data_IF_629338856746
#
_entry.id   IF_629338856746
#
_cell.length_a   1.000
_cell.length_b   1.000
_cell.length_c   1.000
_cell.angle_alpha   90.00
_cell.angle_beta   90.00
_cell.angle_gamma   90.00
#
_symmetry.space_group_name_H-M   'P 1'
#
loop_
_entity.id
_entity.type
_entity.pdbx_description
1 polymer ?
#
# COMPACT_ATOMS: atom_id res chain seq x y z
N UNK A 1 26.02 -82.67 -37.67
CA UNK A 1 24.40 -83.15 -36.95
C UNK A 1 24.03 -81.35 -36.79
N UNK A 2 22.80 -81.71 -37.00
CA UNK A 2 21.87 -80.67 -36.98
C UNK A 2 22.62 -78.90 -37.37
N UNK A 3 21.73 -78.63 -38.10
CA UNK A 3 20.96 -77.86 -38.89
C UNK A 3 21.26 -76.24 -39.20
N UNK A 4 21.33 -75.02 -39.60
CA UNK A 4 19.68 -74.38 -40.37
C UNK A 4 19.57 -73.19 -39.14
N UNK A 5 19.48 -71.98 -39.00
CA UNK A 5 19.41 -70.96 -40.47
C UNK A 5 19.85 -69.47 -40.25
N UNK A 6 19.90 -68.37 -41.01
CA UNK A 6 20.35 -67.60 -40.45
C UNK A 6 19.58 -66.14 -39.74
N UNK A 7 20.20 -65.25 -39.13
CA UNK A 7 19.21 -63.93 -40.36
C UNK A 7 20.19 -62.76 -39.88
N UNK A 8 20.23 -61.48 -40.75
CA UNK A 8 20.97 -60.59 -41.38
C UNK A 8 20.93 -59.20 -40.11
N UNK A 9 22.10 -58.59 -40.04
CA UNK A 9 22.15 -56.74 -39.81
C UNK A 9 21.59 -56.06 -38.54
N UNK A 10 22.40 -55.20 -38.05
CA UNK A 10 22.17 -53.62 -37.94
C UNK A 10 23.39 -52.83 -37.72
N UNK A 11 24.10 -51.52 -38.13
CA UNK A 11 24.94 -51.01 -37.56
C UNK A 11 24.31 -49.86 -36.86
N UNK A 12 25.19 -49.37 -35.51
CA UNK A 12 24.82 -48.82 -34.69
C UNK A 12 25.59 -47.82 -35.04
N UNK A 13 25.23 -46.52 -35.75
CA UNK A 13 25.31 -44.94 -35.58
C UNK A 13 26.36 -43.89 -34.63
N UNK A 14 26.76 -43.19 -35.06
CA UNK A 14 27.56 -41.82 -35.09
C UNK A 14 28.32 -40.99 -34.43
N UNK A 15 29.30 -40.18 -35.09
CA UNK A 15 29.90 -39.62 -34.75
C UNK A 15 29.81 -37.76 -35.40
N UNK A 16 30.59 -36.82 -34.39
CA UNK A 16 30.65 -35.34 -34.59
C UNK A 16 29.32 -34.74 -33.82
N UNK A 17 29.54 -33.48 -32.93
CA UNK A 17 30.66 -32.73 -33.51
C UNK A 17 30.09 -31.14 -33.41
N UNK A 18 30.14 -30.02 -32.43
CA UNK A 18 30.23 -28.82 -32.71
C UNK A 18 28.94 -28.42 -32.58
N UNK A 19 28.67 -27.46 -31.62
CA UNK A 19 27.44 -26.24 -31.26
C UNK A 19 28.55 -25.13 -30.25
N UNK A 20 29.15 -24.69 -30.92
CA UNK A 20 28.81 -23.08 -30.03
C UNK A 20 29.02 -22.35 -31.51
N UNK A 21 28.04 -21.67 -31.65
CA UNK A 21 27.45 -19.95 -32.15
C UNK A 21 26.25 -19.51 -31.53
N UNK A 22 26.42 -18.38 -30.75
CA UNK A 22 25.74 -17.33 -30.16
C UNK A 22 24.25 -16.92 -31.48
N UNK A 23 23.41 -17.51 -29.86
CA UNK A 23 21.96 -16.89 -30.51
C UNK A 23 21.69 -15.81 -29.48
N UNK A 24 21.98 -14.59 -29.49
CA UNK A 24 21.75 -13.75 -27.79
C UNK A 24 20.57 -12.95 -28.27
N UNK A 25 19.55 -13.19 -27.87
CA UNK A 25 18.59 -12.28 -26.87
C UNK A 25 17.30 -11.42 -27.83
N UNK A 26 16.39 -12.03 -27.91
CA UNK A 26 15.17 -11.50 -28.08
C UNK A 26 14.19 -12.15 -27.19
N UNK A 27 14.07 -11.69 -25.92
CA UNK A 27 13.58 -11.92 -24.88
C UNK A 27 13.41 -9.88 -24.19
N UNK A 28 12.67 -9.16 -25.46
CA UNK A 28 12.04 -7.79 -24.34
C UNK A 28 10.92 -8.09 -23.71
N UNK A 29 11.82 -8.49 -22.44
CA UNK A 29 10.82 -8.44 -21.12
C UNK A 29 9.89 -7.56 -21.16
N UNK A 30 8.75 -7.39 -21.75
CA UNK A 30 7.13 -6.64 -21.60
C UNK A 30 7.49 -6.38 -19.99
N UNK A 31 7.98 -5.19 -19.82
CA UNK A 31 7.88 -5.05 -18.26
C UNK A 31 6.06 -3.98 -18.81
N UNK A 32 5.08 -4.76 -18.35
CA UNK A 32 3.95 -4.75 -18.26
C UNK A 32 3.92 -3.71 -16.71
N UNK A 33 4.37 -2.58 -16.50
CA UNK A 33 4.01 -1.70 -15.91
C UNK A 33 2.35 -1.85 -15.80
N UNK A 34 1.83 -2.40 -14.70
CA UNK A 34 0.44 -2.61 -14.46
C UNK A 34 0.60 -0.87 -13.41
N UNK A 35 0.23 -0.07 -14.47
CA UNK A 35 -0.70 0.90 -13.76
C UNK A 35 -1.65 0.94 -12.70
N UNK A 36 -1.05 0.87 -11.52
CA UNK A 36 -2.53 0.65 -10.78
C UNK A 36 -4.11 0.85 -11.06
N UNK A 37 -4.45 0.25 -10.46
CA UNK A 37 -6.08 0.04 -10.90
C UNK A 37 -6.52 1.70 -11.02
N UNK A 38 -7.52 1.73 -12.05
CA UNK A 38 -7.77 2.60 -12.59
C UNK A 38 -8.94 3.18 -11.55
N UNK A 39 -8.79 2.58 -9.61
CA UNK A 39 -9.80 2.68 -8.99
C UNK A 39 -9.09 2.81 -7.72
N UNK A 40 -8.02 3.14 -7.55
CA UNK A 40 -6.89 3.38 -6.53
C UNK A 40 -7.13 4.85 -5.58
N UNK A 41 -7.48 5.19 -4.34
CA UNK A 41 -8.05 6.72 -4.22
C UNK A 41 -6.37 6.55 -2.71
N UNK A 42 -5.14 6.44 -2.96
CA UNK A 42 -4.09 6.12 -1.49
C UNK A 42 -3.91 7.10 -0.64
N UNK A 43 -4.16 8.64 -0.94
CA UNK A 43 -3.64 9.48 -0.23
C UNK A 43 -5.09 10.79 -0.67
N UNK A 44 -5.13 11.98 0.75
CA UNK A 44 -5.63 12.94 0.91
C UNK A 44 -5.76 13.65 -0.72
N UNK A 45 -7.01 13.57 -1.13
CA UNK A 45 -7.55 14.28 -2.19
C UNK A 45 -7.02 13.20 -3.89
N UNK A 46 -6.81 11.96 -3.86
CA UNK A 46 -6.70 11.29 -4.42
C UNK A 46 -5.75 10.60 -5.10
N UNK A 47 -4.80 11.61 -5.07
CA UNK A 47 -3.30 11.85 -5.81
C UNK A 47 -2.48 13.08 -4.88
N UNK A 48 -1.06 12.95 -5.39
CA UNK A 48 0.18 13.67 -4.58
C UNK A 48 0.01 15.19 -5.22
N UNK A 49 -0.63 15.48 -6.10
CA UNK A 49 -1.33 16.73 -6.43
C UNK A 49 -2.78 17.45 -6.11
N UNK A 50 -3.60 16.82 -5.20
CA UNK A 50 -4.28 16.81 -4.34
C UNK A 50 -5.78 17.26 -5.31
N UNK A 51 -6.24 16.51 -6.24
CA UNK A 51 -6.86 16.86 -7.25
C UNK A 51 -8.47 16.37 -6.76
N UNK A 52 -8.71 15.73 -6.05
CA UNK A 52 -10.08 15.34 -5.71
C UNK A 52 -11.04 14.52 -6.15
N UNK A 53 -10.20 14.08 -7.55
CA UNK A 53 -10.83 13.53 -8.92
C UNK A 53 -10.56 12.04 -9.18
N UNK A 54 -11.44 11.06 -9.68
CA UNK A 54 -11.47 9.30 -10.09
C UNK A 54 -12.25 9.74 -11.70
N UNK A 55 -11.53 9.33 -12.48
CA UNK A 55 -12.29 9.13 -13.87
C UNK A 55 -13.48 7.96 -13.76
N UNK A 56 -14.61 8.14 -14.08
CA UNK A 56 -15.84 7.12 -14.02
C UNK A 56 -16.94 7.66 -14.55
N UNK A 57 -17.69 6.53 -15.02
CA UNK A 57 -19.07 7.21 -15.27
C UNK A 57 -19.67 6.87 -13.89
N UNK A 58 -20.63 7.80 -13.02
CA UNK A 58 -21.18 7.78 -12.19
C UNK A 58 -22.52 6.58 -12.74
N UNK A 59 -23.05 5.67 -12.28
CA UNK A 59 -24.10 4.88 -12.28
C UNK A 59 -24.62 5.41 -11.04
N UNK A 60 -25.29 6.10 -10.52
CA UNK A 60 -26.27 6.42 -9.51
C UNK A 60 -27.27 5.74 -9.13
N UNK A 61 -26.74 4.32 -8.51
CA UNK A 61 -27.74 3.52 -8.18
C UNK A 61 -27.37 3.76 -6.49
N UNK A 62 -28.56 3.42 -5.61
CA UNK A 62 -28.63 3.48 -4.24
C UNK A 62 -27.58 3.33 -3.41
N UNK A 63 -27.74 3.32 -2.00
CA UNK A 63 -27.12 3.43 -1.15
C UNK A 63 -26.98 1.95 -0.83
N UNK A 64 -25.56 1.76 -1.47
CA UNK A 64 -24.82 0.29 -1.68
C UNK A 64 -24.90 -0.63 -0.40
N UNK A 65 -24.31 -0.27 0.89
CA UNK A 65 -23.85 -0.77 2.10
C UNK A 65 -23.83 0.57 3.05
N UNK A 66 -23.75 0.43 4.33
CA UNK A 66 -23.42 1.27 5.84
C UNK A 66 -22.49 0.23 6.71
N UNK A 67 -21.68 1.13 6.97
CA UNK A 67 -20.86 0.67 8.34
C UNK A 67 -21.56 1.42 9.59
N UNK A 68 -21.59 1.17 10.76
CA UNK A 68 -21.66 1.88 12.09
C UNK A 68 -20.14 1.88 13.12
N UNK A 69 -19.53 3.35 12.79
CA UNK A 69 -18.36 3.40 13.82
C UNK A 69 -18.99 4.08 14.94
N UNK A 70 -17.88 3.78 16.17
CA UNK A 70 -18.58 4.26 17.58
C UNK A 70 -18.57 5.63 17.61
N UNK A 71 -18.29 6.59 16.92
CA UNK A 71 -17.84 7.94 16.93
C UNK A 71 -17.49 8.71 15.78
N UNK A 72 -17.77 9.78 15.49
CA UNK A 72 -17.78 10.80 14.57
C UNK A 72 -16.49 10.28 13.49
N UNK A 73 -16.42 10.63 12.05
CA UNK A 73 -15.60 10.60 10.95
C UNK A 73 -15.48 11.24 10.53
N UNK A 74 -14.24 12.54 11.33
CA UNK A 74 -13.75 13.58 10.58
C UNK A 74 -12.74 13.77 9.24
N UNK A 75 -12.22 12.39 9.29
CA UNK A 75 -11.23 12.09 8.11
C UNK A 75 -11.69 11.79 6.48
N UNK A 76 -11.05 12.13 5.95
CA UNK A 76 -11.76 11.35 4.37
C UNK A 76 -10.88 10.07 4.38
N UNK A 77 -11.66 9.05 3.84
CA UNK A 77 -11.36 7.47 3.78
C UNK A 77 -10.47 7.20 2.22
N UNK A 78 -10.10 6.52 2.40
CA UNK A 78 -9.10 6.16 1.39
C UNK A 78 -9.51 4.62 1.18
N UNK A 79 -9.31 4.64 -0.28
CA UNK A 79 -9.59 2.99 -0.83
C UNK A 79 -7.77 2.69 -1.50
N UNK A 80 -7.80 1.66 -1.57
CA UNK A 80 -6.47 0.81 -2.10
C UNK A 80 -6.86 -0.81 -2.43
N UNK A 81 -6.67 -0.92 -3.38
CA UNK A 81 -6.92 -3.15 -3.46
C UNK A 81 -8.26 -3.66 -3.04
N UNK A 82 -9.32 -2.32 -3.35
CA UNK A 82 -10.75 -3.03 -3.03
C UNK A 82 -10.64 -3.07 -1.24
N UNK A 83 -9.90 -2.41 -0.37
CA UNK A 83 -10.17 -1.79 0.74
C UNK A 83 -10.47 -0.45 0.80
N UNK A 84 -11.33 -0.33 1.89
CA UNK A 84 -11.63 1.21 2.18
C UNK A 84 -10.88 1.29 3.75
N UNK A 85 -10.00 2.16 4.24
CA UNK A 85 -9.82 2.53 5.28
C UNK A 85 -10.40 4.30 5.83
N UNK A 86 -10.40 3.95 7.21
CA UNK A 86 -11.38 5.05 7.74
C UNK A 86 -10.61 5.39 9.40
N UNK A 87 -10.62 6.20 9.60
CA UNK A 87 -10.10 6.74 11.30
C UNK A 87 -11.15 7.34 11.55
N UNK A 88 -11.76 7.19 12.75
CA UNK A 88 -12.44 7.80 13.31
C UNK A 88 -12.23 8.24 14.68
N UNK A 89 -12.64 8.92 15.44
CA UNK A 89 -12.92 9.59 16.56
C UNK A 89 -12.97 8.77 18.11
N UNK A 90 -13.25 7.41 17.66
CA UNK A 90 -13.49 6.28 18.79
C UNK A 90 -11.72 5.88 19.08
N UNK A 91 -10.79 6.65 18.14
CA UNK A 91 -9.35 6.21 18.07
C UNK A 91 -9.17 4.80 17.44
N UNK A 92 -9.93 4.04 16.61
CA UNK A 92 -9.85 3.06 15.72
C UNK A 92 -9.70 3.27 14.16
N UNK A 93 -8.68 2.82 13.62
CA UNK A 93 -8.27 2.63 12.37
C UNK A 93 -9.67 1.43 11.64
N UNK A 94 -10.18 1.73 11.06
CA UNK A 94 -11.03 0.33 9.84
C UNK A 94 -10.18 0.20 8.83
N UNK A 95 -10.64 -1.08 8.41
CA UNK A 95 -10.63 -1.73 7.34
C UNK A 95 -11.24 -2.47 6.79
N UNK A 96 -12.44 -2.06 5.64
CA UNK A 96 -13.89 -2.45 5.41
C UNK A 96 -13.64 -3.14 3.95
N UNK A 97 -13.95 -4.05 3.32
CA UNK A 97 -14.19 -4.20 1.90
C UNK A 97 -15.03 -3.25 1.29
N UNK A 98 -14.30 -2.92 0.29
CA UNK A 98 -14.83 -1.69 -0.47
C UNK A 98 -16.54 -1.70 -1.35
N UNK A 99 -16.52 -3.27 -1.36
CA UNK A 99 -17.76 -3.61 -2.42
C UNK A 99 -18.50 -4.46 -1.20
N UNK A 100 -18.40 -4.32 -0.07
CA UNK A 100 -19.41 -5.40 0.84
C UNK A 100 -19.42 -4.60 2.02
N UNK A 101 -18.67 -3.64 2.18
CA UNK A 101 -18.49 -2.78 3.82
C UNK A 101 -18.42 -4.07 5.24
N UNK A 102 -18.12 -5.01 4.71
CA UNK A 102 -17.54 -5.76 5.54
C UNK A 102 -16.70 -5.82 6.38
N UNK A 103 -16.31 -5.53 7.38
CA UNK A 103 -14.89 -5.13 8.52
C UNK A 103 -13.95 -7.09 7.83
N UNK A 104 -13.04 -5.93 7.34
CA UNK A 104 -11.62 -7.12 7.14
C UNK A 104 -10.88 -7.31 8.86
N UNK A 105 -10.10 -5.82 9.42
CA UNK A 105 -9.63 -5.39 10.37
C UNK A 105 -9.74 -4.32 10.78
N UNK A 106 -9.23 -4.15 12.05
CA UNK A 106 -9.24 -2.94 12.44
C UNK A 106 -8.07 -2.70 14.12
N UNK A 107 -7.58 -1.51 14.07
CA UNK A 107 -6.49 -1.05 15.30
C UNK A 107 -7.27 -0.25 15.96
N UNK A 108 -7.01 -0.41 16.99
CA UNK A 108 -7.26 0.68 18.61
C UNK A 108 -6.03 1.12 18.92
N UNK A 109 -5.68 2.42 18.60
CA UNK A 109 -5.00 3.49 19.29
C UNK A 109 -5.67 4.02 20.67
N UNK A 110 -4.75 4.84 21.36
CA UNK A 110 -4.87 4.85 22.62
C UNK A 110 -5.76 6.25 22.91
N UNK A 111 -6.10 7.24 21.79
CA UNK A 111 -6.19 8.23 21.24
C UNK A 111 -7.46 8.78 20.24
N UNK A 112 -8.13 9.54 20.11
CA UNK A 112 -8.66 9.98 18.49
C UNK A 112 -7.91 10.54 17.49
N UNK A 113 -8.07 9.56 16.16
CA UNK A 113 -7.68 9.84 14.80
C UNK A 113 -8.12 10.77 14.31
N UNK A 114 -7.89 11.90 14.25
CA UNK A 114 -8.60 12.95 13.57
C UNK A 114 -7.87 12.65 12.02
N UNK A 115 -6.53 12.53 12.02
CA UNK A 115 -6.02 12.41 10.21
C UNK A 115 -6.45 11.72 9.39
N UNK A 116 -6.49 11.49 8.35
CA UNK A 116 -7.16 11.02 6.74
C UNK A 116 -6.10 9.75 6.66
N UNK A 117 -6.14 9.03 6.43
CA UNK A 117 -5.16 7.45 6.70
C UNK A 117 -4.04 7.82 5.17
N UNK A 118 -3.19 7.32 4.80
CA UNK A 118 -2.65 7.65 3.58
C UNK A 118 -1.71 5.95 3.43
N UNK A 119 -2.09 5.63 2.07
CA UNK A 119 -1.63 4.38 2.18
C UNK A 119 -0.24 3.93 0.70
N UNK A 120 1.16 3.59 0.95
CA UNK A 120 1.74 3.37 -0.03
C UNK A 120 2.36 1.83 0.68
N UNK A 121 1.91 1.15 -0.91
CA UNK A 121 2.57 -0.22 -0.82
C UNK A 121 1.62 -1.42 0.01
N UNK A 122 2.75 -1.60 0.80
CA UNK A 122 2.21 -2.57 1.82
C UNK A 122 1.74 -1.78 3.36
N UNK A 123 2.08 -0.82 3.34
CA UNK A 123 1.27 0.18 4.51
C UNK A 123 0.33 1.34 4.29
N UNK A 124 -0.49 1.43 5.94
CA UNK A 124 -1.05 2.14 6.35
C UNK A 124 -0.80 3.28 7.27
N UNK A 125 -0.59 4.33 6.72
CA UNK A 125 0.04 5.64 7.84
C UNK A 125 -1.22 6.41 8.29
N UNK A 126 -1.02 6.79 9.67
CA UNK A 126 -2.27 7.50 10.47
C UNK A 126 -1.15 8.44 11.08
N UNK A 127 -2.06 9.42 11.57
CA UNK A 127 -1.33 10.40 12.87
C UNK A 127 -2.55 10.45 14.07
N UNK A 128 -1.90 10.28 15.16
CA UNK A 128 -2.92 10.16 16.24
C UNK A 128 -3.02 11.61 17.43
N UNK A 129 -3.79 11.62 17.98
CA UNK A 129 -3.99 12.72 18.96
C UNK A 129 -2.78 12.19 20.31
N UNK A 130 -1.92 10.82 20.38
CA UNK A 130 -1.11 10.68 21.53
C UNK A 130 0.12 11.00 21.06
N UNK A 131 0.45 11.68 19.90
CA UNK A 131 1.40 12.23 19.70
C UNK A 131 2.85 10.83 18.62
N UNK A 132 1.78 10.00 18.47
CA UNK A 132 2.09 8.66 17.49
C UNK A 132 2.06 8.85 16.15
N UNK A 133 3.10 8.61 15.53
CA UNK A 133 2.59 8.47 13.76
C UNK A 133 2.48 6.97 13.72
N UNK A 134 1.63 6.05 13.43
CA UNK A 134 1.71 4.54 13.24
C UNK A 134 1.82 4.37 11.66
N UNK A 135 2.15 3.17 11.42
CA UNK A 135 2.19 2.18 10.04
C UNK A 135 1.57 0.83 10.49
N UNK A 136 0.72 0.58 9.73
CA UNK A 136 0.33 -0.53 9.56
C UNK A 136 0.33 -1.41 8.14
N UNK A 137 0.80 -2.86 8.88
CA UNK A 137 0.75 -3.83 7.44
C UNK A 137 -0.84 -3.42 6.58
N UNK A 138 -1.15 -3.66 5.53
CA UNK A 138 -2.24 -3.33 4.73
C UNK A 138 -3.12 -4.18 5.04
N UNK A 139 -2.80 -5.56 4.60
CA UNK A 139 -3.33 -7.18 4.72
C UNK A 139 -3.94 -7.11 5.72
N UNK A 140 -3.45 -6.92 6.95
CA UNK A 140 -3.96 -7.72 8.56
C UNK A 140 -4.12 -6.63 9.71
N UNK A 141 -3.92 -5.37 9.08
CA UNK A 141 -3.79 -4.16 10.48
C UNK A 141 -2.44 -4.43 11.04
N UNK A 142 -2.12 -5.07 11.29
CA UNK A 142 -0.13 -5.36 12.11
C UNK A 142 0.17 -4.35 12.54
N UNK A 143 0.93 -3.50 13.69
CA UNK A 143 1.56 -2.42 13.30
C UNK A 143 3.00 -3.01 13.40
N UNK A 144 3.55 -2.67 12.01
CA UNK A 144 4.68 -2.46 11.75
C UNK A 144 5.52 -1.48 12.36
N UNK A 145 5.16 -0.15 12.47
CA UNK A 145 6.22 0.79 13.35
C UNK A 145 5.40 1.81 14.12
N UNK A 146 5.89 2.64 15.22
CA UNK A 146 5.32 3.59 15.66
C UNK A 146 6.74 4.48 15.92
N UNK A 147 5.90 6.06 15.70
CA UNK A 147 7.23 6.81 15.89
C UNK A 147 6.48 8.11 16.74
N UNK A 148 7.16 8.33 18.12
CA UNK A 148 6.72 9.61 19.41
C UNK A 148 7.09 10.61 19.09
N UNK A 149 6.31 11.73 18.91
CA UNK A 149 6.49 12.65 18.85
C UNK A 149 6.18 14.03 20.40
N UNK A 150 6.87 14.81 20.42
CA UNK A 150 5.90 15.43 21.89
C UNK A 150 5.18 16.96 21.62
N UNK A 151 4.31 16.04 20.89
CA UNK A 151 2.55 16.68 20.80
C UNK A 151 1.71 16.22 19.80
N UNK A 152 0.51 16.51 19.55
CA UNK A 152 -0.54 16.28 19.16
C UNK A 152 -0.66 15.91 17.09
N UNK A 153 -0.95 14.58 16.67
CA UNK A 153 -0.89 14.93 15.25
C UNK A 153 -2.17 14.86 15.00
N UNK A 154 -2.52 16.30 14.10
CA UNK A 154 -3.80 16.36 14.01
C UNK A 154 -3.48 16.34 12.23
N UNK A 155 -2.68 16.09 11.35
CA UNK A 155 -2.44 16.23 10.14
C UNK A 155 -2.13 15.14 9.87
N UNK A 156 -2.78 14.67 8.00
CA UNK A 156 -3.02 13.69 7.58
C UNK A 156 -1.50 13.56 6.84
N UNK A 157 -0.81 11.89 7.12
CA UNK A 157 0.75 11.77 6.62
C UNK A 157 0.66 11.92 4.84
N UNK A 158 1.66 12.27 4.31
CA UNK A 158 1.49 12.13 3.19
C UNK A 158 2.69 11.52 2.99
N UNK A 159 3.24 10.81 1.63
CA UNK A 159 4.05 9.68 1.04
C UNK A 159 4.69 10.05 0.02
N UNK A 160 5.82 9.87 0.21
CA UNK A 160 6.84 10.37 -1.16
C UNK A 160 8.21 9.69 -1.21
N UNK A 161 8.70 8.79 -2.37
CA UNK A 161 9.61 8.28 -2.37
C UNK A 161 10.64 7.89 -1.07
N UNK A 162 9.55 6.75 -0.55
CA UNK A 162 9.66 5.82 0.38
C UNK A 162 9.97 7.24 1.97
N UNK A 163 9.46 8.51 1.69
CA UNK A 163 9.40 9.14 3.28
C UNK A 163 7.86 9.45 3.16
N UNK A 164 7.82 9.85 4.70
CA UNK A 164 6.54 9.79 5.33
C UNK A 164 6.51 10.94 5.50
N UNK A 165 5.59 12.46 5.19
CA UNK A 165 6.01 13.43 6.14
C UNK A 165 4.96 13.79 6.84
N UNK A 166 4.68 14.51 8.29
CA UNK A 166 3.42 14.76 8.65
C UNK A 166 4.32 15.94 10.07
N UNK A 167 3.02 16.98 9.33
CA UNK A 167 2.96 17.88 10.59
C UNK A 167 1.95 17.66 11.91
N UNK A 168 2.79 18.30 13.02
CA UNK A 168 2.51 18.36 14.03
C UNK A 168 2.00 19.96 15.03
N UNK A 169 1.40 19.80 15.82
CA UNK A 169 1.36 20.83 16.59
C UNK A 169 2.31 21.26 17.63
N UNK A 170 4.01 20.91 17.82
CA UNK A 170 4.89 20.87 18.03
C UNK A 170 5.61 21.74 17.14
N UNK A 171 5.33 22.29 16.25
CA UNK A 171 5.74 23.16 15.33
C UNK A 171 6.81 22.96 14.73
N UNK A 172 6.54 21.50 14.07
CA UNK A 172 7.20 20.81 13.24
C UNK A 172 6.73 19.80 11.72
N UNK A 173 7.80 19.95 10.63
CA UNK A 173 7.24 19.05 10.10
C UNK A 173 8.21 17.65 10.70
N UNK A 174 7.89 16.42 10.18
CA UNK A 174 8.63 15.39 10.59
C UNK A 174 8.31 14.33 9.09
N UNK A 175 10.08 14.05 8.94
CA UNK A 175 10.28 13.21 7.63
C UNK A 175 11.03 11.58 8.28
N UNK A 176 9.88 10.72 7.91
CA UNK A 176 10.35 9.58 8.44
C UNK A 176 10.53 8.48 7.17
N UNK A 177 11.61 7.43 7.46
CA UNK A 177 11.65 6.46 6.64
C UNK A 177 10.27 5.70 6.64
N UNK A 178 9.90 5.19 5.36
CA UNK A 178 8.52 3.93 4.90
C UNK A 178 8.57 3.24 5.86
N UNK A 179 9.58 2.70 5.75
CA UNK A 179 9.47 0.94 6.21
C UNK A 179 10.42 0.87 7.90
N UNK A 180 11.03 1.53 7.92
CA UNK A 180 11.55 1.57 8.74
C UNK A 180 10.92 2.37 10.62
N UNK A 181 10.24 3.73 10.16
CA UNK A 181 9.76 4.84 10.85
C UNK A 181 11.14 5.45 11.49
N UNK A 182 12.25 5.37 11.13
CA UNK A 182 13.45 5.68 11.83
C UNK A 182 13.35 7.74 11.14
N UNK A 183 13.52 8.68 11.83
CA UNK A 183 13.38 10.01 11.73
C UNK A 183 14.52 10.51 10.24
N UNK A 184 14.44 10.52 9.40
CA UNK A 184 15.04 11.19 8.55
C UNK A 184 15.90 12.99 8.63
N UNK A 185 14.68 13.61 9.27
CA UNK A 185 14.96 14.92 9.34
C UNK A 185 13.64 15.23 10.13
N UNK A 186 13.59 16.54 10.72
CA UNK A 186 12.48 17.43 11.26
C UNK A 186 13.09 18.83 11.20
N UNK A 187 11.57 19.55 10.78
CA UNK A 187 11.93 21.13 10.62
C UNK A 187 10.98 21.89 11.25
N UNK A 188 11.24 22.96 12.04
CA UNK A 188 10.71 23.92 12.88
C UNK A 188 9.97 25.10 11.85
N UNK A 189 8.96 25.13 11.88
CA UNK A 189 8.40 25.99 11.26
C UNK A 189 7.62 27.30 11.84
N UNK A 190 7.96 27.53 13.00
CA UNK A 190 7.62 28.67 13.95
C UNK A 190 5.92 28.23 14.37
N UNK A 191 5.49 27.58 14.52
CA UNK A 191 3.62 27.44 14.20
C UNK A 191 3.29 25.73 13.96
N UNK A 192 2.23 25.50 14.59
CA UNK A 192 1.35 24.16 14.29
C UNK A 192 1.69 24.30 12.89
N UNK A 193 1.44 22.67 12.93
CA UNK A 193 1.57 22.09 11.25
C UNK A 193 0.19 21.55 11.45
N UNK A 194 -0.78 21.67 10.33
CA UNK A 194 -1.98 20.99 10.57
C UNK A 194 -2.28 20.93 9.19
N UNK A 195 -3.25 19.97 8.46
CA UNK A 195 -3.87 19.41 7.35
C UNK A 195 -5.65 19.16 7.54
#
# INVERSE_FOLDING_TARGET
>A
MSSNRYINMHPHNWIKGIAQIFLLCLLSCQISATCGNQSDWPVFRSNLNHTGCVSGSLRLEMLLWRYNVNDWVISSPVISDGTLFVASLDGRLYALDSVTGNLLWQYSTERDITSSPAVSGDYVFIGCHNGNIYAFDRSDGDLEWTYTINGTIMSSPAVADGVVFVGSNDHKVYALNRSTGELLWGYTTGGQVRS
#
